data_IF_265007854315
#
_entry.id   IF_265007854315
#
_cell.length_a   1.000
_cell.length_b   1.000
_cell.length_c   1.000
_cell.angle_alpha   90.00
_cell.angle_beta   90.00
_cell.angle_gamma   90.00
#
_symmetry.space_group_name_H-M   'P 1'
#
loop_
_entity.id
_entity.type
_entity.pdbx_description
1 polymer ?
#
# COMPACT_ATOMS: atom_id res chain seq x y z
N UNK A 1 7.59 11.65 3.08
CA UNK A 1 7.84 10.36 4.02
C UNK A 1 6.97 9.65 3.35
N UNK A 2 6.81 8.43 3.05
CA UNK A 2 5.99 7.42 2.47
C UNK A 2 6.62 6.42 3.85
N UNK A 3 5.79 6.63 4.84
CA UNK A 3 5.55 5.35 5.73
C UNK A 3 4.51 4.33 5.77
N UNK A 4 4.74 3.30 6.16
CA UNK A 4 3.94 2.03 5.89
C UNK A 4 2.19 2.43 7.13
N UNK A 5 0.97 2.57 6.57
CA UNK A 5 0.08 2.94 7.60
C UNK A 5 -0.04 1.71 8.67
N UNK A 6 0.04 1.73 10.17
CA UNK A 6 0.12 1.47 11.40
C UNK A 6 -1.07 1.52 11.85
N UNK A 7 -1.49 0.88 13.22
CA UNK A 7 -2.72 1.04 13.85
C UNK A 7 -2.46 1.02 15.44
N UNK A 8 -0.84 1.47 16.12
CA UNK A 8 -0.88 1.39 17.15
C UNK A 8 -0.22 2.66 17.56
N UNK A 9 -0.39 3.92 16.94
CA UNK A 9 -1.15 4.76 18.27
C UNK A 9 -1.51 5.85 17.71
N UNK A 10 -2.31 6.93 18.56
CA UNK A 10 -3.42 7.45 17.81
C UNK A 10 -2.93 8.77 16.96
N UNK A 11 -1.37 9.11 16.46
CA UNK A 11 -0.81 9.72 15.51
C UNK A 11 -0.96 8.91 14.07
N UNK A 12 -0.75 8.05 13.68
CA UNK A 12 -0.55 6.60 12.82
C UNK A 12 -2.60 6.44 12.52
N UNK A 13 -3.13 6.24 13.27
CA UNK A 13 -4.76 6.28 13.18
C UNK A 13 -5.37 7.47 12.76
N UNK A 14 -4.68 8.95 12.76
CA UNK A 14 -5.20 9.82 12.84
C UNK A 14 -4.98 10.11 11.31
N UNK A 15 -3.70 9.72 10.96
CA UNK A 15 -3.38 9.38 9.73
C UNK A 15 -3.72 8.38 8.59
N UNK A 16 -4.29 7.57 9.30
CA UNK A 16 -5.24 6.05 8.09
C UNK A 16 -6.30 7.18 8.20
N UNK A 17 -6.86 7.66 9.32
CA UNK A 17 -8.20 8.16 9.44
C UNK A 17 -8.53 9.46 8.23
N UNK A 18 -7.01 10.45 8.03
CA UNK A 18 -7.20 11.40 6.86
C UNK A 18 -7.27 10.62 5.88
N UNK A 19 -6.31 9.76 5.38
CA UNK A 19 -6.46 8.99 4.05
C UNK A 19 -7.44 7.65 3.67
N UNK A 20 -8.14 7.48 4.77
CA UNK A 20 -9.40 7.00 4.55
C UNK A 20 -10.49 7.08 5.85
N UNK A 21 -11.71 7.99 5.46
CA UNK A 21 -12.62 8.53 5.97
C UNK A 21 -13.36 7.43 7.16
N UNK A 22 -13.34 6.28 6.11
CA UNK A 22 -14.54 5.39 6.80
C UNK A 22 -13.48 4.19 7.73
N UNK A 23 -12.26 4.00 8.06
CA UNK A 23 -11.53 3.62 8.91
C UNK A 23 -11.94 3.27 10.74
N UNK A 24 -12.22 1.95 10.89
CA UNK A 24 -13.02 1.54 12.17
C UNK A 24 -12.00 1.69 13.33
N UNK A 25 -11.55 3.30 13.64
CA UNK A 25 -10.37 3.33 14.19
C UNK A 25 -10.95 3.34 15.77
N UNK A 26 -12.56 3.09 16.16
CA UNK A 26 -13.18 2.31 17.37
C UNK A 26 -12.91 0.69 17.64
N UNK A 27 -12.58 0.38 17.14
CA UNK A 27 -12.25 -1.18 16.89
C UNK A 27 -10.67 -1.08 16.67
N UNK A 28 -9.71 -0.97 17.64
CA UNK A 28 -7.98 -0.96 16.97
C UNK A 28 -8.07 -2.16 16.64
N UNK A 29 -8.34 -3.64 17.14
CA UNK A 29 -8.20 -4.81 17.27
C UNK A 29 -8.04 -5.02 15.62
N UNK A 30 -9.37 -5.16 15.36
CA UNK A 30 -9.76 -4.93 14.22
C UNK A 30 -8.66 -4.51 12.88
N UNK A 31 -8.71 -2.85 13.34
CA UNK A 31 -8.05 -1.91 12.35
C UNK A 31 -6.64 -2.41 12.24
N UNK A 32 -5.67 -2.94 13.65
CA UNK A 32 -4.36 -3.60 13.58
C UNK A 32 -4.63 -4.67 12.45
N UNK A 33 -5.20 -5.75 12.58
CA UNK A 33 -5.56 -7.50 11.98
C UNK A 33 -5.50 -6.42 10.04
N UNK A 34 -6.67 -5.61 9.82
CA UNK A 34 -6.45 -5.23 8.64
C UNK A 34 -5.03 -4.87 7.98
N UNK A 35 -4.83 -3.75 8.54
CA UNK A 35 -3.61 -3.05 8.24
C UNK A 35 -2.53 -3.81 8.55
N UNK A 36 -2.21 -4.88 9.35
CA UNK A 36 -1.14 -5.86 9.13
C UNK A 36 -1.18 -6.81 7.94
N UNK A 37 -2.11 -7.61 7.68
CA UNK A 37 -2.59 -8.27 7.18
C UNK A 37 -2.30 -7.69 5.48
N UNK A 38 -3.29 -6.52 4.98
CA UNK A 38 -2.52 -5.85 3.88
C UNK A 38 -1.49 -5.72 3.44
N UNK A 39 -0.25 -5.33 4.69
CA UNK A 39 0.86 -4.84 4.28
C UNK A 39 1.43 -6.20 4.34
N UNK A 40 1.59 -7.18 5.03
CA UNK A 40 2.09 -8.45 4.93
C UNK A 40 1.66 -9.24 3.50
N UNK A 41 0.30 -8.68 2.51
CA UNK A 41 0.28 -9.57 1.34
C UNK A 41 1.02 -8.43 0.67
N UNK A 42 1.15 -7.15 0.61
CA UNK A 42 1.81 -6.03 -0.54
C UNK A 42 3.52 -6.93 -0.45
N UNK A 43 3.95 -6.93 1.19
CA UNK A 43 5.22 -6.96 0.72
C UNK A 43 5.58 -8.37 0.05
N UNK A 44 4.45 -9.57 0.28
CA UNK A 44 4.54 -10.56 -0.45
C UNK A 44 4.70 -10.91 -1.29
N UNK A 45 3.96 -10.08 -2.64
CA UNK A 45 3.52 -9.76 -3.85
C UNK A 45 4.90 -8.38 -4.75
N UNK A 46 5.56 -8.32 -3.69
CA UNK A 46 6.45 -6.77 -3.85
C UNK A 46 7.45 -7.44 -4.67
N UNK A 47 8.05 -6.30 -5.64
CA UNK A 47 9.39 -6.47 -6.04
C UNK A 47 10.05 -6.91 -5.39
N UNK A 48 11.53 -7.34 -5.83
CA UNK A 48 12.50 -7.33 -5.10
C UNK A 48 13.36 -5.58 -4.50
N UNK A 49 12.78 -4.55 -4.86
CA UNK A 49 12.79 -3.22 -4.72
C UNK A 49 11.76 -2.81 -4.02
N UNK A 50 11.59 -3.03 -2.85
CA UNK A 50 10.68 -2.50 -1.48
C UNK A 50 10.93 -1.33 -1.06
N UNK A 51 11.90 -0.72 -1.02
CA UNK A 51 12.36 1.10 -0.52
C UNK A 51 12.23 1.36 -1.83
N UNK A 52 11.61 3.12 -1.44
CA UNK A 52 11.79 4.22 -2.19
C UNK A 52 13.04 4.33 -2.81
N UNK A 53 14.11 4.26 -2.22
CA UNK A 53 15.69 4.27 -2.60
C UNK A 53 15.71 3.13 -4.35
N UNK A 54 15.56 1.85 -3.68
CA UNK A 54 15.89 0.96 -4.43
C UNK A 54 14.55 0.93 -5.70
N UNK A 55 13.62 1.75 -5.60
CA UNK A 55 12.78 1.99 -6.52
C UNK A 55 13.29 2.84 -7.32
N UNK A 56 13.32 4.42 -7.08
CA UNK A 56 13.89 5.24 -8.05
C UNK A 56 15.61 4.91 -8.65
N UNK A 57 16.27 4.05 -7.69
CA UNK A 57 17.91 3.88 -8.87
C UNK A 57 17.14 2.77 -9.91
N UNK A 58 16.19 1.93 -10.14
CA UNK A 58 15.48 1.09 -10.91
C UNK A 58 14.95 2.02 -12.19
N UNK A 59 14.22 2.70 -11.84
CA UNK A 59 13.90 3.91 -12.29
C UNK A 59 14.75 4.71 -13.13
N UNK A 60 16.07 5.34 -12.22
CA UNK A 60 16.77 6.03 -13.11
C UNK A 60 17.65 5.05 -13.52
N UNK A 61 17.69 4.34 -13.47
CA UNK A 61 18.78 3.47 -14.68
C UNK A 61 17.87 2.75 -16.24
N UNK A 62 16.43 2.89 -16.16
CA UNK A 62 16.12 2.38 -16.82
C UNK A 62 16.32 3.49 -18.08
N UNK A 63 16.27 4.85 -17.60
CA UNK A 63 16.69 6.25 -18.11
C UNK A 63 18.07 6.21 -18.42
N UNK A 64 19.24 5.34 -17.86
CA UNK A 64 20.44 6.11 -18.04
C UNK A 64 20.86 7.51 -17.05
N UNK A 65 20.28 7.50 -15.88
CA UNK A 65 20.39 8.77 -14.86
C UNK A 65 21.04 8.45 -13.98
N UNK A 66 21.49 7.10 -13.76
CA UNK A 66 21.89 6.87 -12.38
C UNK A 66 23.10 7.31 -11.66
N UNK A 67 23.41 8.32 -12.20
CA UNK A 67 24.19 9.50 -11.74
C UNK A 67 23.76 10.73 -10.54
N UNK A 68 22.40 10.23 -11.07
CA UNK A 68 21.48 11.34 -10.36
C UNK A 68 20.56 10.82 -9.04
N UNK A 69 21.32 9.54 -8.75
CA UNK A 69 21.02 9.28 -7.33
C UNK A 69 20.51 10.10 -6.09
N UNK A 70 21.64 10.25 -5.74
CA UNK A 70 21.83 11.79 -4.62
C UNK A 70 21.23 12.66 -4.52
N UNK A 71 21.00 13.52 -6.07
CA UNK A 71 19.96 14.53 -5.99
C UNK A 71 18.62 14.43 -6.01
N UNK A 72 18.34 13.56 -6.52
CA UNK A 72 16.81 12.78 -5.96
C UNK A 72 16.11 12.78 -4.75
N UNK A 73 17.26 11.70 -4.38
CA UNK A 73 17.06 11.45 -2.70
C UNK A 73 17.13 12.72 -2.00
N UNK A 74 17.86 13.21 -2.05
CA UNK A 74 17.99 14.83 -1.44
C UNK A 74 16.81 15.27 -1.63
N UNK A 75 16.46 15.69 -3.32
CA UNK A 75 14.91 16.28 -3.46
C UNK A 75 13.99 16.19 -2.76
N UNK A 76 13.82 14.82 -2.50
CA UNK A 76 12.65 13.91 -1.89
C UNK A 76 12.93 14.00 -0.47
N UNK A 77 13.58 14.27 0.48
CA UNK A 77 14.19 14.39 1.93
C UNK A 77 14.04 13.02 2.18
N UNK A 78 14.50 12.06 1.60
CA UNK A 78 13.90 10.65 1.91
C UNK A 78 15.02 10.04 2.69
N UNK A 79 14.30 9.30 4.16
CA UNK A 79 15.45 8.70 5.11
C UNK A 79 15.48 7.00 4.47
N UNK A 80 16.77 6.93 4.42
CA UNK A 80 17.17 4.89 4.46
C UNK A 80 15.81 4.14 4.59
N UNK A 81 15.86 3.22 3.98
CA UNK A 81 15.03 2.46 4.26
C UNK A 81 13.32 2.48 4.37
N UNK A 82 12.80 4.18 3.99
CA UNK A 82 11.74 4.31 3.43
C UNK A 82 10.86 3.04 2.93
N UNK A 83 9.68 2.88 2.78
CA UNK A 83 9.15 1.72 1.45
C UNK A 83 9.11 2.39 0.34
N UNK A 84 8.92 2.05 -0.83
CA UNK A 84 8.62 2.76 -2.05
C UNK A 84 7.05 2.95 -2.14
N UNK A 85 6.79 4.47 -2.41
CA UNK A 85 5.61 4.89 -2.29
C UNK A 85 4.17 4.71 -3.23
N UNK A 86 4.33 3.47 -4.11
CA UNK A 86 3.45 2.83 -4.89
C UNK A 86 3.08 1.61 -3.20
N UNK A 87 4.06 1.31 -2.64
CA UNK A 87 3.63 -0.14 -1.78
C UNK A 87 2.68 0.51 -0.53
N UNK A 88 3.45 1.57 -0.10
CA UNK A 88 2.41 2.38 0.62
C UNK A 88 1.19 2.50 0.33
N UNK A 89 0.70 3.09 -1.44
CA UNK A 89 -0.32 3.13 -1.53
C UNK A 89 -1.47 1.91 -1.69
N UNK A 90 -0.76 1.44 -2.17
CA UNK A 90 -1.05 -0.74 -2.12
C UNK A 90 -2.04 -1.08 -1.21
N UNK A 91 -1.06 -0.66 0.15
CA UNK A 91 -1.59 -1.23 1.24
C UNK A 91 -3.19 -0.81 1.88
N UNK A 92 -3.08 0.67 1.47
CA UNK A 92 -4.23 1.34 1.69
C UNK A 92 -5.38 1.17 1.18
N UNK A 93 -5.24 0.62 -0.15
CA UNK A 93 -6.04 0.12 -1.24
C UNK A 93 -6.58 -1.33 -0.51
N UNK A 94 -5.58 -2.36 -0.48
CA UNK A 94 -6.08 -3.32 0.19
C UNK A 94 -6.62 -3.60 1.44
N UNK A 95 -6.15 -2.85 2.39
CA UNK A 95 -7.18 -2.12 3.59
C UNK A 95 -8.55 -2.38 3.50
N UNK A 96 -8.86 -1.26 2.40
CA UNK A 96 -9.77 -1.20 2.04
C UNK A 96 -10.69 -2.07 1.37
N UNK A 97 -10.02 -2.61 0.64
CA UNK A 97 -10.23 -4.14 0.36
C UNK A 97 -11.10 -5.44 1.35
N UNK A 98 -10.32 -5.37 2.27
CA UNK A 98 -10.40 -6.50 3.08
C UNK A 98 -11.76 -6.20 4.27
N UNK A 99 -11.45 -4.78 4.33
CA UNK A 99 -12.55 -4.11 5.30
C UNK A 99 -14.19 -4.54 4.59
N UNK A 100 -14.21 -4.44 3.12
CA UNK A 100 -14.84 -4.60 2.22
C UNK A 100 -15.31 -5.32 2.55
N UNK A 101 -14.76 -6.45 2.37
CA UNK A 101 -15.14 -7.74 1.69
C UNK A 101 -15.50 -8.12 3.38
N UNK A 102 -14.85 -8.01 4.47
CA UNK A 102 -15.49 -8.55 6.12
C UNK A 102 -16.69 -8.03 6.26
N UNK A 103 -17.63 -7.15 5.27
CA UNK A 103 -18.21 -6.46 5.93
C UNK A 103 -19.38 -7.27 4.87
N UNK A 104 -19.59 -7.66 4.26
CA UNK A 104 -20.07 -8.43 2.93
C UNK A 104 -20.59 -9.84 3.64
N UNK A 105 -21.55 -10.61 3.80
CA UNK A 105 -21.77 -11.64 3.71
C UNK A 105 -22.22 -12.40 2.70
N UNK A 106 -22.40 -13.67 2.69
CA UNK A 106 -23.13 -14.62 1.14
C UNK A 106 -24.25 -13.82 0.70
N UNK A 107 -24.77 -13.26 1.27
CA UNK A 107 -26.26 -13.03 0.75
C UNK A 107 -26.35 -11.29 0.65
N UNK A 108 -24.91 -10.53 1.18
CA UNK A 108 -25.12 -9.15 0.84
C UNK A 108 -25.90 -8.06 1.87
N UNK A 109 -26.32 -9.03 2.85
CA UNK A 109 -26.50 -8.23 4.24
C UNK A 109 -25.54 -7.73 5.09
N UNK A 110 -25.39 -6.70 5.90
CA UNK A 110 -24.60 -5.85 6.62
C UNK A 110 -24.93 -6.93 8.22
N UNK A 111 -24.30 -7.81 8.68
CA UNK A 111 -24.10 -8.47 9.68
C UNK A 111 -23.89 -7.89 10.74
N UNK A 112 -24.56 -7.75 11.73
CA UNK A 112 -24.50 -7.29 13.33
C UNK A 112 -23.77 -8.60 14.36
N UNK A 113 -23.25 -9.55 13.89
CA UNK A 113 -22.18 -10.03 15.15
C UNK A 113 -21.53 -11.13 14.05
N UNK A 114 -20.00 -10.60 14.46
CA UNK A 114 -19.11 -11.03 14.04
C UNK A 114 -18.46 -10.49 12.78
N UNK A 115 -16.88 -10.03 12.83
CA UNK A 115 -16.59 -9.81 11.30
C UNK A 115 -15.98 -11.48 10.72
N UNK A 116 -16.53 -12.11 9.91
CA UNK A 116 -15.59 -13.04 9.09
C UNK A 116 -14.89 -12.59 8.11
N UNK A 117 -13.43 -12.42 8.23
CA UNK A 117 -12.55 -11.85 7.20
C UNK A 117 -12.28 -13.60 6.35
N UNK A 118 -12.84 -13.55 5.24
CA UNK A 118 -12.04 -14.78 4.25
C UNK A 118 -10.95 -14.17 3.64
N UNK A 119 -9.53 -14.57 3.70
CA UNK A 119 -8.30 -13.60 3.09
C UNK A 119 -8.59 -13.82 1.77
N UNK A 120 -9.08 -12.68 0.95
CA UNK A 120 -8.83 -12.79 -0.64
C UNK A 120 -7.82 -12.68 -0.77
N UNK A 121 -7.24 -13.11 -2.03
CA UNK A 121 -5.76 -12.79 -2.71
C UNK A 121 -5.89 -11.46 -2.89
N UNK A 122 -4.76 -10.75 -3.39
CA UNK A 122 -4.64 -9.47 -4.14
C UNK A 122 -5.73 -8.69 -4.88
N UNK A 123 -6.30 -8.09 -5.43
CA UNK A 123 -7.20 -7.64 -6.23
C UNK A 123 -5.75 -7.22 -7.41
N UNK A 124 -6.66 -7.50 -8.71
CA UNK A 124 -5.81 -7.29 -10.31
C UNK A 124 -5.41 -5.68 -10.08
N UNK A 125 -6.20 -4.59 -9.70
CA UNK A 125 -5.78 -3.55 -9.48
C UNK A 125 -4.66 -2.96 -8.11
N UNK A 126 -4.55 -3.98 -7.10
CA UNK A 126 -3.61 -3.71 -6.30
C UNK A 126 -2.43 -4.08 -6.71
N UNK A 127 -2.39 -5.30 -7.51
CA UNK A 127 -1.41 -6.04 -8.05
C UNK A 127 -0.50 -4.95 -9.16
N UNK A 128 -1.52 -4.80 -10.16
CA UNK A 128 -1.12 -3.98 -11.14
C UNK A 128 -0.33 -2.36 -10.14
N UNK A 129 -0.60 -1.99 -8.88
CA UNK A 129 0.07 -0.91 -8.56
C UNK A 129 1.41 -1.08 -8.43
N UNK A 130 1.30 -2.71 -7.55
CA UNK A 130 2.59 -3.13 -7.06
C UNK A 130 3.30 -3.44 -8.03
N UNK A 131 3.03 -3.76 -9.21
CA UNK A 131 3.65 -4.77 -10.45
C UNK A 131 2.90 -3.59 -11.77
N UNK A 132 3.56 -2.54 -12.18
CA UNK A 132 2.70 -1.57 -13.27
C UNK A 132 3.32 -2.81 -14.30
N UNK A 133 2.13 -3.53 -14.97
CA UNK A 133 2.54 -3.62 -16.48
C UNK A 133 2.66 -2.75 -17.33
N UNK A 134 4.07 -2.74 -17.89
CA UNK A 134 4.19 -1.42 -18.68
C UNK A 134 3.26 -1.83 -19.88
N UNK A 135 2.00 -1.03 -20.03
CA UNK A 135 1.70 -0.76 -21.35
C UNK A 135 2.67 0.31 -21.97
N UNK A 136 2.86 -0.65 -23.13
CA UNK A 136 3.66 -0.31 -24.18
C UNK A 136 3.25 1.22 -24.05
N UNK A 137 4.59 2.23 -24.02
CA UNK A 137 4.15 3.47 -24.43
C UNK A 137 4.18 3.41 -25.73
N UNK A 138 3.27 3.39 -26.57
CA UNK A 138 3.32 3.43 -28.43
C UNK A 138 3.31 4.76 -28.52
N UNK A 139 4.60 4.99 -28.67
CA UNK A 139 5.72 6.14 -29.49
C UNK A 139 4.35 6.66 -30.40
N UNK A 140 3.81 8.26 -29.56
CA UNK A 140 3.81 9.20 -30.65
C UNK A 140 4.37 10.35 -30.52
N UNK A 141 5.58 10.39 -31.49
CA UNK A 141 5.81 11.75 -31.10
C UNK A 141 5.65 13.16 -31.50
#
# INVERSE_FOLDING_TARGET
MATWYSAIDGAAQARLRAAWKGAPIENEELLGFLVDTARLQVVEFAPEATTAEAAIAEVLLRFGLTDRLEEVLALLDLVEGEPAFNLVYAQLQQIKNLWAAGRADEQGDIGSEGFSFVPRPLDKTVRSIIRPTNAEVSGGF
#
